data_IF_340605261807
#
_entry.id   IF_340605261807
#
_cell.length_a   1.000
_cell.length_b   1.000
_cell.length_c   1.000
_cell.angle_alpha   90.00
_cell.angle_beta   90.00
_cell.angle_gamma   90.00
#
_symmetry.space_group_name_H-M   'P 1'
#
loop_
_entity.id
_entity.type
_entity.pdbx_description
1 polymer ?
#
# COMPACT_ATOMS: atom_id res chain seq x y z
N UNK A 1 -5.35 -20.03 18.10
CA UNK A 1 -5.25 -21.29 19.21
C UNK A 1 -7.21 -21.63 19.15
N UNK A 2 -7.77 -22.38 19.27
CA UNK A 2 -8.96 -22.60 19.28
C UNK A 2 -9.01 -23.85 20.20
N UNK A 3 -10.37 -23.43 20.92
CA UNK A 3 -10.78 -25.20 21.84
C UNK A 3 -12.56 -24.72 22.38
N UNK A 4 -12.76 -26.34 22.04
CA UNK A 4 -13.85 -26.21 21.71
C UNK A 4 -14.85 -27.22 23.19
N UNK A 5 -15.55 -26.80 23.43
CA UNK A 5 -16.41 -27.68 24.49
C UNK A 5 -18.05 -27.68 23.97
N UNK A 6 -18.64 -28.81 24.24
CA UNK A 6 -20.35 -29.19 23.57
C UNK A 6 -20.37 -27.92 22.28
N UNK A 7 -21.62 -27.25 22.39
CA UNK A 7 -21.59 -26.17 21.54
C UNK A 7 -21.42 -24.83 21.48
N UNK A 8 -20.05 -24.57 22.61
CA UNK A 8 -19.27 -23.20 22.42
C UNK A 8 -17.81 -23.62 21.99
N UNK A 9 -17.18 -22.70 21.04
CA UNK A 9 -16.05 -22.38 20.68
C UNK A 9 -15.08 -21.42 21.35
N UNK A 10 -13.99 -21.37 21.41
CA UNK A 10 -13.17 -20.34 22.04
C UNK A 10 -11.95 -19.99 21.03
N UNK A 11 -11.69 -19.04 20.26
CA UNK A 11 -10.45 -18.98 19.36
C UNK A 11 -9.77 -17.82 19.28
N UNK A 12 -8.43 -17.73 19.36
CA UNK A 12 -7.56 -16.44 19.62
C UNK A 12 -6.27 -16.31 18.61
N UNK A 13 -5.86 -15.43 18.08
CA UNK A 13 -5.33 -15.75 16.95
C UNK A 13 -4.37 -14.50 16.84
N UNK A 14 -3.15 -14.49 16.78
CA UNK A 14 -2.17 -12.79 16.02
C UNK A 14 -1.50 -13.57 14.56
N UNK A 15 -1.56 -13.04 13.81
CA UNK A 15 -0.94 -12.81 12.34
C UNK A 15 -1.04 -11.02 12.17
N UNK A 16 -0.21 -11.20 10.20
CA UNK A 16 -0.52 -9.55 10.02
C UNK A 16 -1.11 -9.20 9.31
N UNK A 17 -2.17 -8.76 9.50
CA UNK A 17 -3.20 -8.05 8.69
C UNK A 17 -3.37 -6.97 7.92
N UNK A 18 -1.74 -6.81 7.69
CA UNK A 18 -1.50 -5.34 6.70
C UNK A 18 -0.07 -5.12 6.68
N UNK A 19 0.45 -4.72 5.64
CA UNK A 19 2.02 -4.37 5.08
C UNK A 19 2.71 -5.72 5.44
N UNK A 20 3.47 -5.67 6.20
CA UNK A 20 4.98 -6.67 6.27
C UNK A 20 5.85 -6.92 5.27
N UNK A 21 6.11 -5.69 4.42
CA UNK A 21 6.66 -5.58 3.44
C UNK A 21 7.80 -4.05 3.64
N UNK A 22 8.55 -3.83 2.95
CA UNK A 22 9.61 -2.52 2.57
C UNK A 22 9.22 -2.47 1.10
N UNK A 23 9.64 -1.17 0.89
CA UNK A 23 10.00 -0.62 -0.38
C UNK A 23 10.92 0.05 -0.51
N UNK A 24 11.71 0.00 -1.38
CA UNK A 24 13.04 0.71 -1.61
C UNK A 24 13.71 1.19 -2.65
N UNK A 25 13.62 2.45 -3.01
CA UNK A 25 13.82 3.08 -4.00
C UNK A 25 15.64 4.04 -4.13
N UNK A 26 16.56 3.10 -4.44
CA UNK A 26 17.88 3.52 -4.11
C UNK A 26 17.73 4.52 -5.40
N UNK A 27 17.10 4.62 -6.84
CA UNK A 27 17.67 5.42 -8.22
C UNK A 27 16.37 5.76 -8.59
N UNK A 28 16.05 6.87 -7.71
CA UNK A 28 14.60 8.18 -7.37
C UNK A 28 13.42 7.12 -7.66
N UNK A 29 12.15 7.80 -7.83
CA UNK A 29 10.72 8.20 -8.03
C UNK A 29 10.55 8.57 -8.93
N UNK A 30 10.13 8.20 -10.68
CA UNK A 30 9.35 8.64 -11.25
C UNK A 30 8.12 9.88 -11.11
N UNK A 31 7.54 9.23 -10.31
CA UNK A 31 6.30 9.92 -9.69
C UNK A 31 7.18 11.62 -9.10
N UNK A 32 8.05 11.49 -8.19
CA UNK A 32 8.66 12.65 -8.00
C UNK A 32 9.34 13.62 -8.71
N UNK A 33 10.51 12.93 -9.74
CA UNK A 33 11.56 13.28 -10.30
C UNK A 33 10.35 14.17 -11.54
N UNK A 34 9.25 13.61 -11.90
CA UNK A 34 8.35 14.15 -12.95
C UNK A 34 8.15 15.96 -12.64
N UNK A 35 8.34 16.40 -11.38
CA UNK A 35 8.08 17.29 -10.62
C UNK A 35 9.01 18.17 -10.74
N UNK A 36 10.44 17.76 -10.92
CA UNK A 36 11.50 18.37 -10.96
C UNK A 36 12.01 18.66 -12.71
N UNK A 37 11.03 17.87 -13.45
CA UNK A 37 10.97 17.71 -15.00
C UNK A 37 11.16 19.59 -15.89
N UNK A 38 10.45 20.21 -14.89
CA UNK A 38 9.65 21.38 -14.84
C UNK A 38 10.83 22.54 -14.49
N UNK A 39 12.29 22.26 -13.94
CA UNK A 39 12.67 23.22 -13.91
C UNK A 39 13.35 23.91 -14.80
N UNK A 40 13.84 23.55 -16.41
CA UNK A 40 14.24 24.37 -17.12
C UNK A 40 13.68 25.26 -17.74
N UNK A 41 12.40 24.51 -17.89
CA UNK A 41 10.99 25.35 -17.98
C UNK A 41 11.15 26.91 -17.48
N UNK A 42 10.73 26.54 -16.06
CA UNK A 42 11.04 27.33 -15.08
C UNK A 42 11.91 28.41 -14.93
N UNK A 43 13.25 28.19 -15.40
CA UNK A 43 14.34 28.66 -15.52
C UNK A 43 13.74 29.98 -16.44
N UNK A 44 13.40 28.83 -17.70
CA UNK A 44 13.08 30.23 -18.96
C UNK A 44 12.01 31.12 -18.70
N UNK A 45 11.07 30.78 -17.85
CA UNK A 45 9.78 31.49 -17.36
C UNK A 45 10.32 32.89 -16.58
N UNK A 46 11.68 32.79 -15.72
CA UNK A 46 12.19 33.29 -14.37
C UNK A 46 13.45 34.37 -15.77
N UNK A 47 13.93 34.28 -16.56
CA UNK A 47 14.79 35.18 -17.73
C UNK A 47 14.58 34.33 -19.11
N UNK A 48 14.03 34.28 -19.70
CA UNK A 48 13.91 33.80 -21.06
C UNK A 48 13.62 35.05 -22.03
N UNK A 49 13.65 35.63 -22.01
CA UNK A 49 13.70 37.29 -22.02
C UNK A 49 14.65 38.18 -22.43
N UNK A 50 15.76 37.52 -21.33
CA UNK A 50 17.02 37.92 -20.95
C UNK A 50 18.09 36.84 -21.98
N UNK A 51 17.02 35.80 -22.61
CA UNK A 51 18.46 34.69 -23.04
C UNK A 51 18.66 33.53 -22.24
N UNK A 52 18.12 33.80 -20.56
CA UNK A 52 18.30 32.48 -19.87
C UNK A 52 17.61 31.09 -20.24
N UNK A 53 18.17 30.40 -20.33
CA UNK A 53 17.48 28.76 -20.71
C UNK A 53 18.33 27.81 -19.72
N UNK A 54 17.44 26.85 -19.74
CA UNK A 54 18.08 25.64 -19.14
C UNK A 54 17.43 24.29 -20.03
N UNK A 55 18.09 23.43 -20.27
CA UNK A 55 17.74 21.88 -20.44
C UNK A 55 17.42 20.71 -19.99
N UNK A 56 18.64 20.33 -18.70
CA UNK A 56 18.88 19.43 -18.07
C UNK A 56 18.94 19.62 -16.38
N UNK A 57 18.33 18.75 -15.72
CA UNK A 57 18.56 18.69 -14.21
C UNK A 57 19.31 16.93 -14.09
N UNK A 58 19.66 17.20 -12.94
CA UNK A 58 19.98 16.22 -11.78
C UNK A 58 19.54 16.32 -10.43
N UNK A 59 19.40 15.64 -10.23
CA UNK A 59 19.40 14.98 -8.58
C UNK A 59 20.22 13.32 -8.39
N UNK A 60 19.93 13.24 -7.00
CA UNK A 60 19.93 12.35 -6.53
C UNK A 60 18.46 12.02 -5.61
N UNK A 61 18.23 10.57 -5.30
CA UNK A 61 16.81 10.93 -4.49
C UNK A 61 16.73 9.18 -4.16
N UNK A 62 16.57 8.62 -2.78
CA UNK A 62 16.42 8.24 -1.98
C UNK A 62 15.26 7.68 -1.16
N UNK A 63 14.54 6.74 -1.28
CA UNK A 63 13.27 6.43 -0.39
C UNK A 63 12.93 5.02 0.32
N UNK A 64 13.01 4.80 1.52
CA UNK A 64 12.64 3.30 1.75
C UNK A 64 11.24 3.53 2.36
N UNK A 65 10.13 2.49 2.66
CA UNK A 65 8.80 2.59 3.54
C UNK A 65 9.35 1.51 4.12
N UNK A 66 8.18 1.23 5.19
CA UNK A 66 8.12 0.37 5.79
C UNK A 66 6.75 0.49 6.61
N UNK A 67 6.37 -0.91 6.21
CA UNK A 67 4.75 -0.62 7.09
C UNK A 67 4.02 -2.11 7.40
N UNK A 68 3.29 -2.08 8.37
CA UNK A 68 3.20 -3.50 9.36
C UNK A 68 2.16 -3.30 10.31
N UNK A 69 0.87 -4.11 10.09
CA UNK A 69 0.24 -4.21 11.37
C UNK A 69 -0.17 -5.49 11.20
N UNK A 70 -0.12 -5.57 12.84
CA UNK A 70 -0.29 -6.59 13.97
C UNK A 70 -1.91 -6.78 14.13
N UNK A 71 -2.40 -7.89 14.17
CA UNK A 71 -3.83 -7.97 14.34
C UNK A 71 -3.93 -9.01 15.84
N UNK A 72 -4.31 -9.14 16.70
CA UNK A 72 -4.85 -9.90 17.81
C UNK A 72 -6.35 -9.85 17.41
N UNK A 73 -6.22 -11.63 17.33
CA UNK A 73 -8.08 -11.81 16.95
C UNK A 73 -8.47 -12.92 18.21
N UNK A 74 -9.56 -12.04 19.07
CA UNK A 74 -10.29 -13.13 20.35
C UNK A 74 -12.03 -13.00 19.87
N UNK A 75 -12.26 -14.19 19.83
CA UNK A 75 -13.78 -14.24 19.58
C UNK A 75 -14.47 -16.12 20.22
N UNK A 76 -15.88 -15.88 20.06
CA UNK A 76 -16.50 -17.39 20.64
C UNK A 76 -17.14 -17.13 19.45
N UNK A 77 -17.54 -18.66 19.24
CA UNK A 77 -18.41 -19.68 17.96
C UNK A 77 -19.79 -20.12 19.23
N UNK A 78 -20.73 -20.24 18.69
CA UNK A 78 -21.87 -21.07 19.48
C UNK A 78 -22.86 -21.89 18.47
N UNK A 79 -22.61 -23.36 18.58
CA UNK A 79 -23.72 -24.06 17.71
C UNK A 79 -25.09 -23.97 17.99
N UNK A 80 -25.90 -22.76 17.49
CA UNK A 80 -27.68 -23.05 17.47
C UNK A 80 -27.88 -24.67 17.78
N UNK A 81 -27.94 -24.64 16.22
CA UNK A 81 -28.41 -25.87 15.91
C UNK A 81 -27.41 -27.04 15.45
N UNK A 82 -27.54 -27.64 14.83
CA UNK A 82 -26.95 -29.33 14.31
C UNK A 82 -26.18 -28.40 13.20
N UNK A 83 -26.77 -27.72 12.53
CA UNK A 83 -26.48 -26.94 11.47
C UNK A 83 -25.83 -25.76 10.76
N UNK A 84 -26.26 -24.96 12.10
CA UNK A 84 -25.80 -23.45 12.32
C UNK A 84 -25.70 -23.13 13.55
N UNK A 85 -24.26 -22.17 13.29
CA UNK A 85 -23.24 -21.56 13.99
C UNK A 85 -23.19 -20.45 13.65
N UNK A 86 -23.27 -19.32 15.51
CA UNK A 86 -22.56 -18.10 14.89
C UNK A 86 -21.36 -17.78 15.60
N UNK A 87 -20.90 -16.52 15.44
CA UNK A 87 -19.74 -16.45 15.59
C UNK A 87 -19.62 -14.68 16.40
N UNK A 88 -18.74 -14.16 17.09
CA UNK A 88 -18.61 -13.10 17.03
C UNK A 88 -17.00 -13.12 17.68
N UNK A 89 -16.40 -11.84 16.90
CA UNK A 89 -14.81 -11.64 17.39
C UNK A 89 -14.63 -10.22 17.57
N UNK A 90 -13.85 -10.14 18.33
CA UNK A 90 -12.75 -8.83 18.28
C UNK A 90 -11.58 -8.56 18.07
N UNK A 91 -11.05 -7.91 16.79
CA UNK A 91 -9.57 -7.74 16.48
C UNK A 91 -9.03 -6.43 16.82
N UNK A 92 -8.17 -6.19 17.40
CA UNK A 92 -7.10 -5.54 18.05
C UNK A 92 -6.08 -5.44 16.89
N UNK A 93 -5.63 -4.40 16.22
CA UNK A 93 -4.94 -3.70 14.96
C UNK A 93 -3.42 -3.11 16.01
N UNK A 94 -2.35 -3.20 16.00
CA UNK A 94 -0.95 -2.31 16.15
C UNK A 94 -0.24 -1.97 14.62
N UNK A 95 -0.26 -0.86 14.42
CA UNK A 95 0.06 -0.41 13.28
C UNK A 95 1.08 0.27 13.39
N UNK A 96 2.60 -0.05 12.57
CA UNK A 96 3.85 0.35 12.78
C UNK A 96 4.38 0.78 11.77
N UNK A 97 4.61 2.21 10.99
CA UNK A 97 5.09 2.58 9.57
C UNK A 97 6.65 3.65 10.17
N UNK A 98 7.23 3.51 8.81
CA UNK A 98 8.75 4.03 8.81
C UNK A 98 8.63 4.51 7.35
N UNK A 99 9.24 5.58 7.11
CA UNK A 99 9.60 6.45 6.14
C UNK A 99 11.23 7.56 5.97
N UNK A 100 11.79 6.48 5.49
CA UNK A 100 12.99 7.55 5.32
C UNK A 100 13.68 7.44 4.16
N UNK A 101 13.78 8.93 4.04
CA UNK A 101 14.50 9.46 2.48
C UNK A 101 15.11 10.66 2.45
N UNK A 102 15.99 11.06 1.09
CA UNK A 102 16.72 12.05 1.38
C UNK A 102 16.43 12.38 -1.17
N UNK A 103 16.39 13.41 -0.87
CA UNK A 103 16.65 14.51 -2.21
C UNK A 103 17.59 15.12 -2.29
N UNK A 104 18.63 15.16 -2.43
CA UNK A 104 20.02 15.81 -2.48
C UNK A 104 20.39 16.27 -3.69
N UNK A 105 21.10 17.02 -3.74
CA UNK A 105 22.65 17.61 -5.06
C UNK A 105 21.80 17.86 -6.37
N UNK A 106 20.47 18.61 -6.38
CA UNK A 106 19.85 19.07 -7.33
C UNK A 106 20.49 19.92 -8.29
N UNK A 107 20.49 19.77 -9.56
CA UNK A 107 21.59 20.26 -10.63
C UNK A 107 20.38 20.62 -11.47
N UNK A 108 21.04 21.82 -12.59
CA UNK A 108 20.74 22.53 -13.36
C UNK A 108 21.85 23.00 -14.39
N UNK A 109 21.72 23.08 -15.86
CA UNK A 109 22.39 23.43 -16.91
C UNK A 109 21.61 24.87 -17.55
N UNK A 110 21.87 26.07 -16.69
CA UNK A 110 21.56 27.36 -17.10
C UNK A 110 22.38 27.80 -17.74
N UNK A 111 21.95 28.00 -19.54
CA UNK A 111 22.85 28.97 -20.39
C UNK A 111 22.20 30.46 -20.23
N UNK A 112 23.46 31.59 -19.88
CA UNK A 112 23.21 32.94 -20.89
C UNK A 112 24.21 33.85 -20.81
N UNK A 113 24.62 33.79 -22.03
CA UNK A 113 25.99 34.29 -22.73
C UNK A 113 26.38 35.86 -22.13
N UNK A 114 25.46 36.64 -21.61
CA UNK A 114 25.57 37.95 -20.71
C UNK A 114 25.72 37.41 -19.35
N UNK A 115 25.97 36.68 -18.69
CA UNK A 115 26.36 36.65 -17.67
C UNK A 115 27.59 35.16 -17.45
N UNK A 116 27.91 34.95 -18.98
CA UNK A 116 28.76 33.69 -18.86
C UNK A 116 28.31 32.21 -18.61
N UNK A 117 27.16 32.28 -18.19
CA UNK A 117 26.69 31.02 -17.88
C UNK A 117 26.41 30.07 -19.29
N UNK A 118 27.42 29.22 -19.42
CA UNK A 118 27.66 28.40 -20.24
C UNK A 118 27.22 26.91 -20.53
N UNK A 119 26.16 26.44 -20.14
CA UNK A 119 25.04 25.21 -19.82
C UNK A 119 26.24 24.21 -18.78
N UNK A 120 26.72 24.34 -18.33
CA UNK A 120 27.45 23.40 -17.09
C UNK A 120 26.44 22.91 -15.95
N UNK A 121 26.54 22.35 -15.33
CA UNK A 121 25.70 21.87 -14.31
C UNK A 121 25.96 22.05 -12.97
N UNK A 122 24.85 23.02 -12.42
CA UNK A 122 25.15 23.63 -11.24
C UNK A 122 24.37 23.63 -10.06
N UNK A 123 24.40 23.75 -8.87
CA UNK A 123 23.49 23.31 -8.27
C UNK A 123 22.61 24.38 -8.20
N UNK A 124 21.32 23.68 -8.35
CA UNK A 124 19.89 24.60 -8.16
C UNK A 124 19.09 25.53 -7.12
N UNK A 125 19.47 25.00 -6.20
CA UNK A 125 18.83 25.86 -5.10
C UNK A 125 20.29 27.21 -4.94
N UNK A 126 21.14 27.28 -5.14
CA UNK A 126 22.54 28.34 -5.52
C UNK A 126 22.20 29.43 -6.51
N UNK A 127 21.90 28.78 -7.96
CA UNK A 127 21.35 29.25 -8.58
C UNK A 127 20.00 30.72 -8.38
N UNK A 128 18.63 29.43 -8.17
CA UNK A 128 17.54 30.48 -7.79
C UNK A 128 17.47 31.18 -6.85
N UNK A 129 18.70 31.22 -5.66
CA UNK A 129 19.26 31.79 -4.59
C UNK A 129 19.89 33.12 -4.86
N UNK A 130 20.69 32.87 -5.75
CA UNK A 130 21.50 34.31 -6.55
C UNK A 130 20.53 35.17 -7.58
N UNK A 131 19.61 34.34 -8.83
CA UNK A 131 18.49 34.70 -9.36
C UNK A 131 17.77 35.78 -8.66
N UNK A 132 17.35 35.07 -7.29
CA UNK A 132 16.25 36.37 -6.47
C UNK A 132 17.09 37.22 -6.04
N UNK A 133 17.86 37.43 -5.68
CA UNK A 133 18.96 38.42 -5.02
C UNK A 133 18.97 39.79 -6.05
N UNK A 134 19.28 39.07 -7.49
CA UNK A 134 19.52 40.05 -8.47
C UNK A 134 18.07 40.67 -8.68
N UNK A 135 16.99 40.09 -9.21
CA UNK A 135 15.85 40.32 -9.64
C UNK A 135 14.84 41.01 -8.20
N UNK A 136 15.53 40.78 -7.07
CA UNK A 136 14.38 41.84 -6.12
C UNK A 136 14.12 43.20 -6.07
N UNK A 137 15.46 43.62 -6.57
CA UNK A 137 15.07 45.38 -6.67
C UNK A 137 14.37 45.54 -7.82
N UNK A 138 14.13 44.68 -8.77
CA UNK A 138 13.94 45.27 -9.90
C UNK A 138 12.54 44.43 -10.83
N UNK A 139 12.46 43.43 -10.37
CA UNK A 139 11.27 42.19 -10.21
C UNK A 139 10.98 41.58 -9.27
N UNK A 140 10.35 41.90 -8.22
CA UNK A 140 9.88 41.45 -6.91
C UNK A 140 9.18 40.12 -6.90
N UNK A 141 7.94 39.68 -7.74
CA UNK A 141 6.96 38.96 -8.02
C UNK A 141 8.35 37.55 -8.48
N UNK A 142 9.38 38.11 -9.73
CA UNK A 142 10.27 37.29 -10.18
C UNK A 142 10.90 36.46 -9.04
N UNK A 143 11.61 37.31 -8.35
CA UNK A 143 12.10 37.35 -6.94
C UNK A 143 12.07 36.45 -5.94
N UNK A 144 10.46 36.04 -5.78
CA UNK A 144 9.55 35.43 -4.84
C UNK A 144 9.65 34.02 -5.86
N UNK A 145 8.83 34.04 -6.83
CA UNK A 145 8.98 32.62 -7.65
C UNK A 145 10.67 32.39 -7.68
N UNK A 146 11.55 32.71 -7.84
CA UNK A 146 13.07 32.19 -7.92
C UNK A 146 13.47 31.66 -6.15
N UNK A 147 12.61 32.47 -5.25
CA UNK A 147 13.09 32.13 -3.80
C UNK A 147 12.01 30.69 -3.74
N UNK A 148 10.78 30.53 -4.53
CA UNK A 148 10.51 29.08 -4.30
C UNK A 148 10.81 28.14 -4.43
N UNK A 149 11.39 28.31 -5.97
CA UNK A 149 12.73 27.15 -6.60
C UNK A 149 13.13 26.87 -5.89
N UNK A 150 14.10 28.11 -5.49
CA UNK A 150 15.70 27.74 -4.68
C UNK A 150 15.13 26.83 -3.39
N UNK A 151 13.73 26.99 -2.54
CA UNK A 151 13.64 26.30 -1.61
C UNK A 151 13.07 24.81 -2.16
N UNK A 152 12.18 24.56 -2.80
CA UNK A 152 12.14 23.39 -3.90
C UNK A 152 13.40 22.28 -4.08
N UNK A 153 14.45 23.03 -4.68
CA UNK A 153 15.74 22.28 -4.90
C UNK A 153 16.61 22.50 -4.01
N UNK A 154 15.89 22.42 -3.30
CA UNK A 154 17.30 22.29 -1.45
C UNK A 154 18.03 20.97 -1.25
N UNK A 155 17.94 20.32 -0.87
CA UNK A 155 18.21 19.34 0.29
C UNK A 155 17.12 18.88 0.84
N UNK A 156 16.95 17.77 1.02
CA UNK A 156 15.48 17.69 1.53
C UNK A 156 15.35 15.91 2.82
N UNK A 157 15.46 15.61 3.89
CA UNK A 157 15.18 14.63 4.66
C UNK A 157 14.05 14.33 5.14
N UNK A 158 13.84 13.44 4.85
CA UNK A 158 12.91 12.50 5.67
C UNK A 158 12.84 11.52 6.72
N UNK A 159 12.57 11.55 7.61
CA UNK A 159 12.81 10.07 8.55
C UNK A 159 11.49 10.37 9.43
N UNK A 160 10.34 9.35 9.16
CA UNK A 160 8.74 9.78 9.61
C UNK A 160 8.63 8.10 10.01
N UNK A 161 8.50 8.29 11.53
CA UNK A 161 7.68 7.13 11.72
C UNK A 161 6.08 7.20 12.49
N UNK A 162 5.43 6.41 12.17
CA UNK A 162 3.68 6.59 12.66
C UNK A 162 3.47 4.81 13.02
N UNK A 163 2.46 5.78 14.60
CA UNK A 163 2.30 4.35 15.24
C UNK A 163 0.97 4.56 15.35
N UNK A 164 -0.20 3.83 15.09
CA UNK A 164 -1.12 3.57 15.35
C UNK A 164 -2.23 2.25 16.39
N UNK A 165 -3.01 2.38 16.97
CA UNK A 165 -4.04 1.40 17.14
C UNK A 165 -5.58 1.31 16.54
N UNK A 166 -6.16 0.35 16.67
CA UNK A 166 -7.44 0.06 16.25
C UNK A 166 -7.92 -1.00 16.52
N UNK A 167 -9.61 -0.93 16.53
CA UNK A 167 -10.64 -1.81 17.26
C UNK A 167 -11.69 -2.52 16.09
N UNK A 168 -11.43 -3.49 15.49
CA UNK A 168 -12.88 -3.98 14.75
C UNK A 168 -13.49 -4.83 15.35
N UNK A 169 -15.17 -4.94 15.23
CA UNK A 169 -16.21 -5.77 15.67
C UNK A 169 -15.75 -6.78 14.06
N UNK A 170 -16.03 -8.28 15.05
CA UNK A 170 -15.96 -9.53 13.60
C UNK A 170 -17.46 -10.39 13.66
N UNK A 171 -18.38 -10.57 12.88
CA UNK A 171 -19.31 -11.34 13.32
C UNK A 171 -19.74 -12.37 12.31
N UNK A 172 -20.13 -13.84 12.16
CA UNK A 172 -20.10 -14.61 11.22
C UNK A 172 -20.88 -15.34 11.55
N UNK A 173 -21.75 -16.16 10.21
CA UNK A 173 -22.59 -17.36 10.46
C UNK A 173 -21.69 -18.32 9.65
N UNK A 174 -22.23 -19.45 10.23
CA UNK A 174 -21.44 -20.81 9.37
C UNK A 174 -22.32 -21.93 9.54
N UNK A 175 -22.86 -22.60 8.33
CA UNK A 175 -23.79 -23.78 8.20
C UNK A 175 -23.21 -24.78 7.37
N UNK A 176 -23.63 -25.80 8.30
CA UNK A 176 -23.13 -27.29 7.59
C UNK A 176 -24.36 -28.44 7.80
N UNK A 177 -24.16 -28.88 6.40
CA UNK A 177 -25.67 -29.65 6.29
C UNK A 177 -24.95 -30.58 5.35
N UNK A 178 -24.91 -32.28 5.93
CA UNK A 178 -24.72 -33.53 4.89
C UNK A 178 -22.96 -32.75 4.25
N UNK A 179 -23.00 -32.87 2.91
CA UNK A 179 -22.34 -32.59 2.09
C UNK A 179 -21.80 -31.16 1.78
N UNK A 180 -22.42 -30.28 2.31
CA UNK A 180 -22.79 -28.72 2.79
C UNK A 180 -22.24 -27.79 3.08
N UNK A 181 -21.21 -27.01 3.42
CA UNK A 181 -20.65 -26.05 4.12
C UNK A 181 -21.00 -24.46 4.01
N UNK A 182 -21.51 -23.61 3.76
CA UNK A 182 -21.30 -22.01 3.57
C UNK A 182 -21.00 -21.18 4.72
N UNK A 183 -20.91 -20.24 4.57
CA UNK A 183 -20.51 -19.20 5.69
C UNK A 183 -20.51 -17.59 5.01
N UNK A 184 -21.01 -16.55 5.90
CA UNK A 184 -21.26 -15.18 6.07
C UNK A 184 -20.67 -14.44 7.13
N UNK A 185 -19.35 -13.58 6.51
CA UNK A 185 -18.83 -12.99 7.33
C UNK A 185 -18.86 -11.63 7.24
N UNK A 186 -19.03 -10.70 8.51
CA UNK A 186 -18.77 -9.41 8.26
C UNK A 186 -17.73 -8.86 9.37
N UNK A 187 -16.66 -7.73 8.86
CA UNK A 187 -15.71 -7.52 9.43
C UNK A 187 -16.31 -5.74 9.43
N UNK A 188 -16.01 -4.97 10.93
CA UNK A 188 -16.58 -3.99 10.52
C UNK A 188 -15.29 -2.98 10.23
N UNK A 189 -15.41 -1.93 9.63
CA UNK A 189 -14.38 -0.97 9.05
C UNK A 189 -13.33 -1.00 10.06
N UNK A 190 -12.13 -0.60 10.22
CA UNK A 190 -10.66 -0.69 11.31
C UNK A 190 -10.80 0.55 11.31
N UNK A 191 -10.87 1.67 11.99
CA UNK A 191 -10.83 2.98 12.05
C UNK A 191 -9.30 3.15 12.75
N UNK A 192 -8.11 3.39 11.63
CA UNK A 192 -6.97 3.88 12.68
C UNK A 192 -6.30 5.24 12.16
N UNK A 193 -6.35 5.82 13.35
CA UNK A 193 -5.59 7.18 13.20
C UNK A 193 -3.99 6.74 13.49
N UNK A 194 -3.26 7.11 12.81
CA UNK A 194 -1.57 7.18 13.04
C UNK A 194 -1.34 8.45 13.28
N UNK A 195 -0.57 8.16 14.46
CA UNK A 195 0.12 9.77 14.75
C UNK A 195 1.90 9.25 14.69
N UNK A 196 2.30 10.32 14.31
CA UNK A 196 3.52 11.07 14.12
C UNK A 196 3.96 11.14 15.01
N UNK A 197 5.72 9.59 15.43
CA UNK A 197 6.34 10.01 17.00
C UNK A 197 7.15 10.86 16.46
N UNK A 198 7.94 10.71 15.59
CA UNK A 198 9.32 11.39 15.09
C UNK A 198 9.21 11.84 13.57
N UNK A 199 9.44 13.10 13.39
CA UNK A 199 9.38 13.79 12.37
C UNK A 199 10.72 14.17 11.90
N UNK A 200 12.14 14.38 11.35
CA UNK A 200 12.86 14.83 10.26
C UNK A 200 12.73 15.22 9.22
N UNK A 201 12.22 16.27 9.02
CA UNK A 201 11.85 17.16 7.73
C UNK A 201 12.22 18.35 7.69
N UNK A 202 13.42 18.17 6.68
CA UNK A 202 14.53 19.47 6.32
C UNK A 202 13.61 20.05 5.64
N UNK A 203 12.41 19.18 5.04
CA UNK A 203 11.75 20.72 3.43
C UNK A 203 11.60 22.13 4.45
N UNK A 204 11.60 22.90 3.64
CA UNK A 204 11.29 24.45 4.06
C UNK A 204 10.25 25.02 3.21
N UNK A 205 9.36 23.71 2.85
CA UNK A 205 7.91 23.92 2.54
C UNK A 205 6.77 23.48 3.47
N UNK A 206 5.82 24.90 3.92
CA UNK A 206 4.85 25.06 4.87
C UNK A 206 4.59 23.93 4.81
N UNK A 207 3.63 23.18 4.18
CA UNK A 207 2.91 22.32 3.57
C UNK A 207 3.44 20.60 4.41
N UNK A 208 4.53 20.84 3.49
CA UNK A 208 5.63 19.30 3.58
C UNK A 208 5.52 19.33 5.55
N UNK A 209 6.04 20.14 5.89
CA UNK A 209 6.45 20.31 7.38
C UNK A 209 5.19 19.95 8.44
N UNK A 210 3.55 20.86 7.40
CA UNK A 210 2.30 20.86 8.52
C UNK A 210 2.28 19.26 8.27
N UNK A 211 2.36 18.60 7.57
CA UNK A 211 1.45 16.98 7.00
C UNK A 211 2.57 15.97 7.92
N UNK A 212 4.16 15.88 8.20
CA UNK A 212 4.69 15.48 8.94
C UNK A 212 5.02 16.08 10.22
N UNK A 213 4.41 16.91 10.94
CA UNK A 213 4.33 17.68 12.11
C UNK A 213 4.46 16.73 13.57
N UNK A 214 5.15 16.45 14.27
CA UNK A 214 5.61 16.11 15.64
C UNK A 214 3.72 15.53 16.21
N UNK A 215 3.62 14.78 16.59
CA UNK A 215 2.00 14.71 17.01
C UNK A 215 1.03 14.85 16.18
N UNK A 216 1.02 15.29 14.27
CA UNK A 216 0.01 15.15 13.77
C UNK A 216 -0.74 13.54 13.36
N UNK A 217 -1.83 13.63 13.49
CA UNK A 217 -2.68 12.69 12.69
C UNK A 217 -2.96 12.35 11.19
N UNK A 218 -3.40 11.00 10.88
CA UNK A 218 -3.14 10.61 9.21
C UNK A 218 -4.11 9.64 9.75
N UNK A 219 -5.58 9.74 8.78
CA UNK A 219 -6.29 8.26 8.90
C UNK A 219 -6.08 7.03 7.69
N UNK A 220 -5.48 6.39 8.52
CA UNK A 220 -5.28 4.93 7.85
C UNK A 220 -6.21 3.68 8.28
N UNK A 221 -7.44 4.05 8.20
CA UNK A 221 -8.65 2.91 7.49
C UNK A 221 -8.87 1.77 7.10
N UNK A 222 -8.63 0.88 7.63
CA UNK A 222 -9.00 -0.84 6.73
C UNK A 222 -10.48 -0.97 6.19
N UNK A 223 -10.78 -0.74 5.11
CA UNK A 223 -12.19 -1.06 5.01
C UNK A 223 -13.44 -1.76 5.32
N UNK A 224 -14.56 -1.98 5.77
CA UNK A 224 -15.62 -3.01 6.10
C UNK A 224 -15.61 -4.12 5.26
N UNK A 225 -15.53 -5.37 5.40
CA UNK A 225 -15.58 -6.68 4.81
C UNK A 225 -16.54 -7.60 4.69
N UNK A 226 -17.71 -7.66 3.72
CA UNK A 226 -18.57 -8.87 3.70
C UNK A 226 -18.22 -9.82 2.94
N UNK A 227 -17.56 -10.97 3.49
CA UNK A 227 -17.12 -12.36 2.75
C UNK A 227 -18.16 -13.51 2.68
N UNK A 228 -18.60 -14.15 1.69
CA UNK A 228 -19.50 -15.09 1.58
C UNK A 228 -18.82 -16.51 0.84
N UNK A 229 -19.27 -17.58 1.42
CA UNK A 229 -18.18 -19.12 1.05
C UNK A 229 -19.60 -20.32 0.64
N UNK A 230 -19.09 -20.55 -0.40
CA UNK A 230 -20.15 -21.93 0.00
C UNK A 230 -19.08 -22.86 -0.41
N UNK A 231 -19.15 -24.20 -0.06
CA UNK A 231 -18.31 -25.88 -0.18
C UNK A 231 -19.17 -26.53 -0.41
N UNK A 232 -18.81 -27.40 -0.98
CA UNK A 232 -19.32 -28.74 -1.56
C UNK A 232 -18.39 -29.84 -1.16
N UNK A 233 -18.83 -31.18 -0.45
CA UNK A 233 -17.96 -32.50 -0.24
C UNK A 233 -18.27 -33.43 -1.56
N UNK A 234 -17.44 -33.96 -2.64
CA UNK A 234 -17.69 -35.32 -3.26
C UNK A 234 -16.60 -36.11 -2.87
N UNK A 235 -17.38 -36.62 -2.13
CA UNK A 235 -15.86 -38.13 -1.66
C UNK A 235 -14.94 -37.23 -0.94
N UNK A 236 -13.75 -37.73 -1.36
CA UNK A 236 -12.44 -36.98 -1.00
C UNK A 236 -12.18 -35.89 -1.65
N UNK A 237 -12.99 -35.26 -2.11
CA UNK A 237 -12.76 -33.82 -3.11
C UNK A 237 -13.69 -33.05 -2.99
N UNK A 238 -13.10 -31.61 -2.15
CA UNK A 238 -14.07 -30.54 -1.58
C UNK A 238 -13.92 -29.19 -2.27
N UNK A 239 -14.75 -28.50 -3.14
CA UNK A 239 -15.38 -27.28 -3.97
C UNK A 239 -15.54 -26.63 -3.04
N UNK A 240 -14.84 -25.11 -3.46
CA UNK A 240 -15.17 -24.04 -2.78
C UNK A 240 -15.19 -23.16 -3.72
N UNK A 241 -16.19 -22.02 -3.56
CA UNK A 241 -16.43 -20.70 -3.70
C UNK A 241 -16.81 -19.51 -2.61
N UNK A 242 -16.34 -18.63 -3.23
CA UNK A 242 -16.20 -17.54 -2.46
C UNK A 242 -15.91 -16.29 -2.81
N UNK A 243 -16.32 -15.32 -2.08
CA UNK A 243 -16.49 -13.48 -2.37
C UNK A 243 -16.44 -12.47 -1.55
N UNK A 244 -15.82 -11.79 -1.40
CA UNK A 244 -15.25 -10.98 -0.54
C UNK A 244 -15.78 -9.46 -1.46
N UNK A 245 -16.48 -8.52 -0.44
CA UNK A 245 -16.84 -7.25 -1.29
C UNK A 245 -16.05 -6.47 0.51
N UNK A 246 -15.26 -5.24 -0.47
CA UNK A 246 -14.87 -4.46 0.17
C UNK A 246 -15.13 -3.01 0.21
N UNK A 247 -15.55 -2.33 1.70
CA UNK A 247 -16.44 -1.19 1.13
C UNK A 247 -15.32 -0.07 0.88
N UNK A 248 -14.69 -0.03 0.28
CA UNK A 248 -13.23 1.07 0.37
C UNK A 248 -13.63 2.79 -0.07
N UNK A 249 -15.17 2.82 -0.40
CA UNK A 249 -15.19 4.32 -0.45
C UNK A 249 -15.75 4.47 0.75
N UNK A 250 -15.51 3.67 1.81
CA UNK A 250 -16.38 4.06 3.18
C UNK A 250 -15.00 4.56 4.22
N UNK A 251 -14.25 4.01 3.72
CA UNK A 251 -12.60 3.88 4.10
C UNK A 251 -12.06 5.22 3.89
N UNK A 252 -11.71 6.22 5.05
CA UNK A 252 -10.46 7.12 4.49
C UNK A 252 -9.08 6.82 4.74
N UNK A 253 -8.52 7.58 3.80
CA UNK A 253 -7.25 7.10 3.73
C UNK A 253 -6.36 8.40 3.24
N UNK A 254 -5.41 9.32 4.09
CA UNK A 254 -5.11 10.28 3.86
C UNK A 254 -4.02 10.23 2.66
N UNK A 255 -3.27 9.00 2.57
CA UNK A 255 -2.36 8.77 1.19
C UNK A 255 -2.88 7.98 0.12
N UNK A 256 -3.99 7.42 0.28
CA UNK A 256 -4.43 6.61 -1.01
C UNK A 256 -4.85 7.49 -2.14
N UNK A 257 -5.08 6.75 -3.02
CA UNK A 257 -5.46 7.23 -4.70
C UNK A 257 -7.41 7.26 -4.54
N UNK A 258 -7.48 8.08 -5.33
CA UNK A 258 -8.77 8.61 -5.53
C UNK A 258 -10.10 7.14 -5.76
N UNK A 259 -10.27 6.97 -4.63
CA UNK A 259 -10.97 5.52 -4.51
C UNK A 259 -12.49 5.81 -5.60
N UNK A 260 -12.74 5.28 -6.66
CA UNK A 260 -13.92 5.53 -7.20
C UNK A 260 -15.16 4.32 -6.92
N UNK A 261 -14.85 3.25 -6.52
CA UNK A 261 -15.53 2.08 -6.07
C UNK A 261 -15.27 1.14 -5.37
N UNK A 262 -16.03 -0.07 -5.12
CA UNK A 262 -15.81 -0.66 -3.96
C UNK A 262 -15.04 -1.96 -4.62
N UNK A 263 -13.71 -2.95 -3.58
CA UNK A 263 -13.32 -4.04 -4.01
C UNK A 263 -14.08 -5.31 -4.25
N UNK A 264 -13.99 -6.02 -5.52
CA UNK A 264 -14.79 -7.34 -5.17
C UNK A 264 -13.63 -8.28 -5.56
N UNK A 265 -13.48 -9.61 -4.66
CA UNK A 265 -12.88 -10.68 -5.08
C UNK A 265 -13.49 -11.65 -5.11
N UNK A 266 -13.23 -12.89 -6.36
CA UNK A 266 -13.97 -13.90 -6.62
C UNK A 266 -13.01 -14.80 -6.39
N UNK A 267 -13.35 -15.98 -5.43
CA UNK A 267 -12.31 -17.25 -5.43
C UNK A 267 -12.73 -18.24 -5.81
N UNK A 268 -11.93 -19.28 -6.37
CA UNK A 268 -12.73 -20.75 -6.45
C UNK A 268 -11.47 -21.95 -6.06
N UNK A 269 -11.81 -23.03 -5.61
CA UNK A 269 -10.57 -23.38 -5.17
C UNK A 269 -11.10 -25.21 -4.82
N UNK A 270 -10.31 -26.02 -5.14
CA UNK A 270 -10.39 -27.85 -4.90
C UNK A 270 -9.42 -27.87 -3.65
N UNK A 271 -9.79 -29.27 -3.14
CA UNK A 271 -8.87 -29.32 -2.10
C UNK A 271 -9.28 -31.20 -2.65
N UNK A 272 -8.48 -31.86 -2.60
CA UNK A 272 -8.61 -33.47 -3.13
C UNK A 272 -7.26 -34.00 -1.78
N UNK A 273 -8.21 -35.06 -1.33
CA UNK A 273 -7.63 -35.96 -0.15
C UNK A 273 -7.11 -37.07 -1.30
N UNK A 274 -5.96 -37.27 -1.48
CA UNK A 274 -5.44 -38.31 -2.15
C UNK A 274 -5.43 -39.57 -1.81
N UNK A 275 -4.97 -39.54 -0.30
CA UNK A 275 -4.57 -40.42 1.16
C UNK A 275 -5.16 -39.26 2.09
N UNK A 276 -5.25 -40.73 3.08
CA UNK A 276 -5.18 -40.36 4.48
C UNK A 276 -4.20 -38.92 4.94
N UNK A 277 -3.15 -39.26 4.85
CA UNK A 277 -2.00 -38.35 4.48
C UNK A 277 -1.47 -37.86 3.68
N UNK A 278 -2.12 -37.32 2.37
CA UNK A 278 -1.71 -36.21 1.16
C UNK A 278 -3.02 -35.69 1.05
N UNK A 279 -2.89 -34.44 0.94
CA UNK A 279 -3.84 -33.60 0.62
C UNK A 279 -3.78 -32.56 -0.28
N UNK A 280 -3.96 -32.94 -1.92
CA UNK A 280 -3.35 -30.98 -2.66
C UNK A 280 -4.93 -30.13 -2.82
N UNK A 281 -4.17 -29.39 -3.12
CA UNK A 281 -5.37 -28.07 -3.73
C UNK A 281 -4.89 -27.19 -4.50
N UNK A 282 -5.47 -26.50 -5.57
CA UNK A 282 -5.91 -25.25 -6.29
C UNK A 282 -6.71 -24.39 -6.29
N UNK A 283 -6.65 -23.27 -6.57
CA UNK A 283 -7.49 -22.84 -6.95
C UNK A 283 -6.94 -21.50 -7.78
N UNK A 284 -8.08 -20.39 -7.96
CA UNK A 284 -7.64 -19.08 -8.28
C UNK A 284 -8.69 -17.95 -8.25
N UNK A 285 -8.51 -16.73 -8.32
CA UNK A 285 -8.47 -15.32 -7.56
C UNK A 285 -8.75 -14.60 -8.17
N UNK A 286 -9.97 -13.60 -8.64
CA UNK A 286 -9.59 -12.10 -9.36
C UNK A 286 -10.34 -11.34 -8.44
N UNK A 287 -9.03 -10.39 -8.44
CA UNK A 287 -9.40 -9.42 -7.47
C UNK A 287 -9.75 -8.15 -8.25
N UNK A 288 -10.90 -7.42 -8.71
CA UNK A 288 -11.03 -6.33 -8.99
C UNK A 288 -11.39 -4.87 -8.20
N UNK A 289 -10.31 -4.21 -8.38
CA UNK A 289 -10.14 -2.59 -7.74
C UNK A 289 -10.64 -1.55 -8.86
N UNK A 290 -11.27 -0.41 -7.97
CA UNK A 290 -12.27 0.24 -8.55
C UNK A 290 -11.75 1.57 -8.23
N UNK A 291 -10.32 2.22 -8.76
CA UNK A 291 -9.48 3.22 -8.42
C UNK A 291 -8.93 4.33 -9.71
N UNK A 292 -9.24 5.43 -9.77
CA UNK A 292 -9.05 6.25 -10.39
C UNK A 292 -7.02 6.14 -10.77
N UNK A 293 -6.75 5.59 -11.75
CA UNK A 293 -5.50 5.74 -12.08
C UNK A 293 -4.75 7.05 -12.70
N UNK A 294 -5.09 7.83 -12.94
CA UNK A 294 -4.61 9.14 -12.71
C UNK A 294 -4.37 9.55 -11.88
N UNK A 295 -4.37 9.05 -10.37
CA UNK A 295 -4.01 9.35 -8.73
C UNK A 295 -2.83 8.48 -8.35
N UNK A 296 -2.33 7.42 -9.15
CA UNK A 296 -1.19 6.48 -8.93
C UNK A 296 -0.18 7.19 -9.27
N UNK A 297 0.76 6.68 -7.82
CA UNK A 297 2.11 7.22 -7.95
C UNK A 297 3.09 6.01 -7.62
N UNK A 298 4.22 6.24 -7.72
CA UNK A 298 5.27 4.90 -7.52
C UNK A 298 5.13 4.43 -5.97
N UNK A 299 4.69 4.94 -5.45
CA UNK A 299 4.31 4.47 -3.61
C UNK A 299 3.50 4.38 -3.37
N UNK A 300 2.32 4.36 -4.20
CA UNK A 300 0.88 4.13 -4.31
C UNK A 300 0.09 3.30 -5.37
N UNK A 301 -0.21 2.47 -5.79
CA UNK A 301 -0.85 1.94 -7.08
C UNK A 301 -1.73 0.87 -6.25
N UNK A 302 -2.56 0.96 -7.17
CA UNK A 302 -3.20 -0.85 -6.69
C UNK A 302 -4.03 -1.07 -8.09
N UNK A 303 -3.64 -2.38 -8.00
CA UNK A 303 -4.08 -2.78 -9.60
C UNK A 303 -5.20 -4.41 -9.89
N UNK A 304 -6.06 -3.95 -10.37
CA UNK A 304 -6.72 -5.38 -10.33
C UNK A 304 -5.78 -6.62 -10.80
N UNK A 305 -6.30 -7.62 -10.62
CA UNK A 305 -5.33 -8.71 -10.80
C UNK A 305 -5.58 -10.44 -10.82
N UNK A 306 -5.35 -11.26 -11.18
CA UNK A 306 -5.33 -13.14 -11.31
C UNK A 306 -4.30 -13.63 -10.47
N UNK A 307 -4.92 -13.96 -9.49
CA UNK A 307 -3.80 -14.84 -8.58
C UNK A 307 -4.47 -16.32 -8.78
N UNK A 308 -3.42 -17.40 -9.47
CA UNK A 308 -3.64 -18.78 -9.34
C UNK A 308 -2.48 -19.52 -8.02
N UNK A 309 -3.25 -20.30 -7.27
CA UNK A 309 -2.49 -21.06 -6.33
C UNK A 309 -2.66 -22.91 -6.17
N UNK A 310 -1.39 -22.77 -5.76
CA UNK A 310 -1.37 -24.38 -5.09
C UNK A 310 -1.13 -24.75 -4.19
N UNK A 311 -1.27 -25.99 -3.95
CA UNK A 311 -1.52 -26.11 -1.63
C UNK A 311 -0.84 -27.63 -1.75
N UNK A 312 0.00 -27.79 -0.80
CA UNK A 312 0.19 -29.46 -0.57
C UNK A 312 0.26 -29.40 1.07
N UNK A 313 -0.43 -30.55 1.49
CA UNK A 313 -0.29 -30.77 2.90
C UNK A 313 0.31 -32.60 3.37
N UNK A 314 0.77 -32.50 3.91
CA UNK A 314 1.53 -34.28 4.39
C UNK A 314 0.97 -34.20 5.92
N UNK A 315 0.32 -35.09 5.96
CA UNK A 315 0.15 -35.83 7.40
C UNK A 315 1.52 -36.57 7.94
N UNK A 316 2.35 -36.16 8.45
CA UNK A 316 3.74 -36.80 9.56
C UNK A 316 2.85 -38.00 10.18
N UNK A 317 2.02 -37.49 10.94
CA UNK A 317 1.52 -38.31 12.19
C UNK A 317 0.16 -37.14 12.54
N UNK A 318 -0.40 -38.34 13.57
CA UNK A 318 -1.59 -37.44 14.28
C UNK A 318 -1.60 -36.29 14.55
N UNK A 319 -0.70 -36.20 15.19
CA UNK A 319 -0.52 -34.83 16.22
C UNK A 319 0.09 -34.06 14.90
N UNK A 320 0.78 -34.15 13.46
CA UNK A 320 1.34 -32.79 13.30
C UNK A 320 1.58 -33.29 11.84
N UNK A 321 0.97 -31.89 10.70
CA UNK A 321 0.93 -31.93 9.90
C UNK A 321 1.63 -31.10 8.97
N UNK A 322 2.42 -31.05 7.99
CA UNK A 322 2.93 -29.77 7.11
C UNK A 322 2.26 -29.28 5.65
N UNK A 323 2.22 -28.51 5.60
CA UNK A 323 1.65 -27.68 4.45
C UNK A 323 2.75 -26.65 3.86
N UNK A 324 2.53 -26.95 2.67
CA UNK A 324 3.01 -25.76 1.53
C UNK A 324 2.67 -25.11 0.63
N UNK A 325 2.67 -24.14 0.07
CA UNK A 325 1.46 -23.25 -0.89
C UNK A 325 2.31 -22.01 -1.80
N UNK A 326 2.01 -22.22 -2.59
CA UNK A 326 2.56 -21.37 -3.85
C UNK A 326 1.38 -20.47 -4.36
N UNK A 327 1.18 -19.21 -4.42
CA UNK A 327 0.44 -18.16 -5.22
C UNK A 327 0.99 -17.38 -5.92
N UNK A 328 1.23 -17.30 -7.23
CA UNK A 328 1.84 -16.27 -8.15
C UNK A 328 0.76 -15.88 -8.41
N UNK A 329 0.91 -14.27 -8.46
CA UNK A 329 -0.21 -13.14 -9.62
C UNK A 329 0.34 -12.18 -10.13
N UNK A 330 -0.59 -12.14 -11.27
CA UNK A 330 -0.49 -11.52 -12.25
C UNK A 330 -1.89 -10.40 -12.32
N UNK A 331 -1.17 -8.67 -12.41
CA UNK A 331 -1.69 -7.65 -12.28
C UNK A 331 -1.86 -7.57 -13.84
N UNK A 332 -3.12 -6.63 -13.87
CA UNK A 332 -3.58 -5.87 -15.03
C UNK A 332 -2.90 -4.80 -15.02
N UNK A 333 -2.36 -4.12 -16.67
CA UNK A 333 -1.78 -2.70 -16.83
C UNK A 333 -2.73 -1.89 -17.01
N UNK A 334 -1.64 -0.36 -15.24
CA UNK A 334 -2.56 0.75 -15.51
C UNK A 334 -1.70 1.71 -15.60
N UNK A 335 -2.75 2.76 -16.62
CA UNK A 335 -1.59 3.48 -16.97
C UNK A 335 -2.78 5.02 -16.35
N UNK A 336 -1.61 6.01 -16.19
CA UNK A 336 -1.71 7.37 -15.29
C UNK A 336 -1.26 8.16 -16.78
N UNK A 337 -2.29 9.57 -17.10
CA UNK A 337 -1.79 10.53 -17.93
C UNK A 337 -2.39 11.64 -17.59
N UNK A 338 -1.41 12.92 -17.35
CA UNK A 338 -1.09 13.99 -17.37
C UNK A 338 -0.42 15.28 -17.49
N UNK A 339 -0.13 15.96 -16.94
CA UNK A 339 0.45 17.24 -17.33
C UNK A 339 1.25 17.59 -15.82
N UNK A 340 2.26 18.01 -15.83
CA UNK A 340 3.34 18.65 -15.35
C UNK A 340 3.67 20.04 -16.04
N UNK A 341 3.59 21.05 -15.43
CA UNK A 341 3.73 22.79 -15.69
C UNK A 341 4.08 22.24 -17.32
N UNK A 342 2.82 22.09 -17.82
CA UNK A 342 1.91 22.54 -19.83
C UNK A 342 3.11 21.16 -20.09
N UNK A 343 3.77 19.90 -19.28
CA UNK A 343 4.61 18.92 -20.66
C UNK A 343 3.31 17.87 -20.19
N UNK A 344 3.36 17.10 -21.33
CA UNK A 344 2.31 15.84 -21.10
C UNK A 344 3.09 14.79 -20.68
N UNK A 345 2.56 14.11 -19.99
CA UNK A 345 3.34 12.25 -19.36
C UNK A 345 2.15 11.27 -19.38
N UNK A 346 3.07 10.05 -19.47
CA UNK A 346 2.18 9.11 -19.64
C UNK A 346 3.37 8.13 -18.40
N UNK A 347 2.38 7.34 -17.28
CA UNK A 347 2.89 6.35 -16.40
C UNK A 347 2.48 4.85 -16.51
N UNK A 348 3.06 4.15 -16.87
CA UNK A 348 2.91 2.88 -16.88
C UNK A 348 2.70 1.86 -16.05
N UNK A 349 2.16 1.59 -14.74
CA UNK A 349 2.56 0.39 -13.95
C UNK A 349 2.31 -0.60 -14.29
N UNK A 350 3.23 -1.60 -13.86
CA UNK A 350 2.93 -3.24 -13.68
C UNK A 350 3.32 -3.74 -12.83
N UNK A 351 2.83 -4.87 -12.40
CA UNK A 351 3.58 -5.75 -11.01
C UNK A 351 3.23 -7.28 -10.99
N UNK A 352 4.29 -7.83 -10.83
CA UNK A 352 3.88 -9.26 -10.56
C UNK A 352 4.67 -9.52 -9.31
N UNK A 353 3.73 -10.59 -8.55
CA UNK A 353 4.75 -11.01 -7.03
C UNK A 353 3.77 -12.74 -7.19
N UNK A 354 5.09 -13.47 -6.37
CA UNK A 354 4.66 -14.84 -5.98
C UNK A 354 4.87 -14.40 -4.41
N UNK A 355 3.77 -15.32 -3.86
CA UNK A 355 4.00 -15.72 -2.60
C UNK A 355 3.97 -17.16 -1.98
N UNK A 356 4.67 -17.37 -1.25
CA UNK A 356 4.72 -19.00 -1.21
C UNK A 356 4.85 -18.71 0.91
N UNK A 357 4.55 -19.93 1.53
CA UNK A 357 4.41 -20.31 2.44
C UNK A 357 4.61 -22.02 3.40
N UNK A 358 5.23 -21.79 3.86
CA UNK A 358 4.98 -23.22 4.99
C UNK A 358 4.33 -23.24 6.29
N UNK A 359 3.71 -24.12 6.54
CA UNK A 359 2.57 -24.29 7.67
C UNK A 359 2.84 -25.58 8.43
N UNK A 360 2.93 -25.42 9.72
CA UNK A 360 2.90 -26.52 10.65
C UNK A 360 1.52 -26.64 11.16
N UNK A 361 0.76 -27.41 11.54
CA UNK A 361 -0.32 -27.90 12.43
C UNK A 361 0.34 -28.64 13.35
N UNK A 362 -0.08 -28.83 14.51
CA UNK A 362 -0.12 -29.08 16.10
C UNK A 362 -1.64 -29.44 16.32
N UNK A 363 -1.93 -30.69 16.60
CA UNK A 363 -3.20 -31.05 16.93
C UNK A 363 -2.53 -31.71 18.87
N UNK A 364 -3.03 -30.64 19.71
CA UNK A 364 -3.13 -31.17 21.22
C UNK A 364 -4.31 -31.69 21.84
N UNK A 365 -4.10 -32.81 22.47
CA UNK A 365 -5.47 -33.38 23.12
C UNK A 365 -6.42 -34.79 22.36
N UNK A 366 -6.36 -35.59 22.79
CA UNK A 366 -7.99 -36.41 22.30
C UNK A 366 -9.40 -36.33 22.15
#
# INVERSE_FOLDING_TARGET
FAWKHNRWAVMAGIGVNGGGGSLEFNNGLGSFERQFSALPAAISQLGGAMGLSASQYDMNMQLTGKSMTLAFNVGAAFRITDWLSVAAQVRMGVTNNSYTGAIEGIKINPTMAAMGLNGQMMGAAQFFTAAGQMLEKIYPALAGEAAKYAALTSDHILDVKQKGTSISPVVALAFHKGAWDASLKYEFKMATELEIESAEVSAKDPVINSIFADGSKVKSETPALLAAAVSRHFGPVKVTAQWHHYFDKDAENSFSPVIEGNTNEYMMGVEWNITDKWLVSAGAQRTQLNMNENAYSDMNFSISSWSIAAGLKYQVCDLVGINLGIMPTIYDEAVAVGQVSGVDFKDVYNRTSIAWGIGLDFKFGK
#
